data_IF_082342394772
#
_entry.id   IF_082342394772
#
_cell.length_a   1.000
_cell.length_b   1.000
_cell.length_c   1.000
_cell.angle_alpha   90.00
_cell.angle_beta   90.00
_cell.angle_gamma   90.00
#
_symmetry.space_group_name_H-M   'P 1'
#
loop_
_entity.id
_entity.type
_entity.pdbx_description
1 polymer ?
#
# COMPACT_ATOMS: atom_id res chain seq x y z
N UNK A 1 -3.73 1.66 23.03
CA UNK A 1 -2.99 2.69 23.29
C UNK A 1 -2.16 2.82 22.24
N UNK A 2 -1.43 4.44 21.70
CA UNK A 2 -0.95 4.73 20.64
C UNK A 2 0.98 4.77 21.29
N UNK A 3 1.29 3.91 20.23
CA UNK A 3 2.80 4.00 20.18
C UNK A 3 4.02 4.81 20.98
N UNK A 4 3.83 5.33 22.27
CA UNK A 4 4.49 5.80 23.21
C UNK A 4 5.69 5.00 24.37
N UNK A 5 5.26 3.69 24.27
CA UNK A 5 5.47 3.16 25.40
C UNK A 5 5.46 1.61 24.89
N UNK A 6 6.83 1.07 25.24
CA UNK A 6 7.04 -0.72 24.56
C UNK A 6 5.17 -1.48 25.58
N UNK A 7 5.13 -2.84 24.87
CA UNK A 7 4.14 -3.15 24.94
C UNK A 7 4.43 -4.67 24.36
N UNK A 8 3.50 -5.56 24.63
CA UNK A 8 3.58 -7.02 24.74
C UNK A 8 2.73 -7.23 23.70
N UNK A 9 2.60 -8.17 22.86
CA UNK A 9 1.38 -8.84 22.38
C UNK A 9 1.47 -10.16 21.81
N UNK A 10 0.36 -10.89 22.41
CA UNK A 10 0.30 -12.17 21.90
C UNK A 10 -0.47 -12.56 20.61
N UNK A 11 0.69 -13.14 19.61
CA UNK A 11 0.30 -13.26 18.15
C UNK A 11 0.65 -14.59 17.59
N UNK A 12 -0.22 -15.09 16.66
CA UNK A 12 0.08 -16.19 15.82
C UNK A 12 0.89 -15.73 14.38
N UNK A 13 1.78 -16.36 14.37
CA UNK A 13 2.59 -16.14 13.14
C UNK A 13 2.20 -17.57 12.16
N UNK A 14 1.83 -17.09 11.07
CA UNK A 14 1.89 -18.18 9.65
C UNK A 14 2.80 -17.72 9.08
N UNK A 15 3.61 -18.89 8.61
CA UNK A 15 4.65 -19.24 7.78
C UNK A 15 4.07 -19.24 6.75
N UNK A 16 3.94 -18.97 5.03
CA UNK A 16 3.86 -18.95 4.06
C UNK A 16 5.19 -19.26 3.06
N UNK A 17 5.64 -20.52 2.61
CA UNK A 17 6.62 -20.33 1.87
C UNK A 17 6.69 -19.76 0.57
N UNK A 18 8.12 -19.15 -0.01
CA UNK A 18 9.78 -19.55 0.45
C UNK A 18 9.69 -18.73 2.05
N UNK A 19 9.03 -17.57 1.76
CA UNK A 19 9.67 -16.53 2.80
C UNK A 19 8.81 -15.56 3.09
N UNK A 20 7.74 -15.89 2.87
CA UNK A 20 6.25 -14.55 3.45
C UNK A 20 5.79 -15.12 5.19
N UNK A 21 5.57 -13.86 6.00
CA UNK A 21 4.88 -13.86 7.13
C UNK A 21 3.83 -13.57 7.03
N UNK A 22 2.41 -13.69 7.68
CA UNK A 22 1.65 -12.95 8.38
C UNK A 22 1.84 -13.41 10.18
N UNK A 23 1.26 -12.04 10.56
CA UNK A 23 1.23 -12.15 11.86
C UNK A 23 -0.33 -11.19 12.46
N UNK A 24 -0.35 -12.05 13.15
CA UNK A 24 -2.04 -11.78 13.59
C UNK A 24 -2.02 -10.86 14.73
N UNK A 25 -1.95 -9.76 14.70
CA UNK A 25 -2.69 -8.51 15.30
C UNK A 25 -3.46 -8.37 16.14
N UNK A 26 -4.92 -9.02 16.09
CA UNK A 26 -5.93 -9.42 16.72
C UNK A 26 -5.95 -10.36 18.05
N UNK A 27 -6.87 -10.12 19.45
CA UNK A 27 -6.30 -11.37 19.95
C UNK A 27 -7.11 -12.68 19.02
N UNK A 28 -6.71 -13.82 19.54
CA UNK A 28 -7.32 -15.13 19.36
C UNK A 28 -8.77 -14.75 19.50
N UNK A 29 -9.30 -15.39 18.56
CA UNK A 29 -11.13 -15.69 18.23
C UNK A 29 -11.25 -17.18 18.33
N UNK A 30 -12.51 -17.27 18.69
CA UNK A 30 -13.12 -18.69 18.95
C UNK A 30 -14.04 -19.07 17.23
N UNK A 31 -13.81 -18.51 16.92
CA UNK A 31 -14.77 -18.09 15.25
C UNK A 31 -13.93 -17.68 14.21
N UNK A 32 -14.39 -18.50 12.79
CA UNK A 32 -13.64 -17.81 11.48
C UNK A 32 -14.09 -16.55 11.54
N UNK A 33 -13.17 -15.25 11.14
CA UNK A 33 -13.12 -14.01 10.58
C UNK A 33 -12.86 -13.55 9.33
N UNK A 34 -13.57 -12.51 8.88
CA UNK A 34 -12.82 -11.53 8.00
C UNK A 34 -12.02 -11.40 8.20
N UNK A 35 -10.85 -10.92 7.29
CA UNK A 35 -9.92 -10.57 7.28
C UNK A 35 -9.28 -9.24 6.69
N UNK A 36 -8.81 -8.20 7.89
CA UNK A 36 -7.79 -7.24 7.12
C UNK A 36 -6.23 -7.46 6.65
N UNK A 37 -5.61 -7.60 5.80
CA UNK A 37 -3.83 -7.37 5.79
C UNK A 37 -3.50 -6.54 5.57
N UNK A 38 -2.85 -6.17 6.23
CA UNK A 38 -2.07 -4.83 6.25
C UNK A 38 -0.71 -4.66 5.97
N UNK A 39 -0.79 -4.33 4.69
CA UNK A 39 0.86 -4.14 3.72
C UNK A 39 1.29 -2.52 4.62
N UNK A 40 3.11 -2.76 4.87
CA UNK A 40 3.23 -1.75 5.33
C UNK A 40 4.04 -0.46 3.73
N UNK A 41 4.83 0.39 4.18
CA UNK A 41 5.61 0.75 2.70
C UNK A 41 6.99 0.53 2.86
N UNK A 42 7.62 0.60 2.02
CA UNK A 42 9.17 -0.01 1.51
C UNK A 42 9.79 -0.51 2.44
N UNK A 43 10.27 0.37 3.26
CA UNK A 43 11.41 -0.10 4.76
C UNK A 43 10.47 -0.32 6.22
N UNK A 44 9.18 -0.30 5.98
CA UNK A 44 8.55 -1.32 6.74
C UNK A 44 8.61 -2.54 7.26
N UNK A 45 8.86 -3.07 8.89
CA UNK A 45 8.96 -4.71 9.54
C UNK A 45 7.92 -4.76 10.07
N UNK A 46 7.65 -5.87 10.85
CA UNK A 46 6.57 -5.85 11.77
C UNK A 46 6.86 -4.71 12.83
N UNK A 47 6.21 -4.29 13.30
CA UNK A 47 6.37 -3.02 14.74
C UNK A 47 7.03 -2.13 14.23
N UNK A 48 7.16 -1.27 13.01
CA UNK A 48 7.61 0.15 12.43
C UNK A 48 6.60 0.99 12.38
N UNK A 49 5.08 0.45 12.46
CA UNK A 49 4.06 1.36 12.36
C UNK A 49 2.92 1.04 13.54
N UNK A 50 2.87 1.69 14.39
CA UNK A 50 2.41 1.73 15.80
C UNK A 50 0.39 1.75 15.06
N UNK A 51 -0.33 2.13 14.73
CA UNK A 51 -1.51 2.39 14.64
C UNK A 51 -1.95 0.88 14.22
N UNK A 52 -1.46 -0.15 13.55
CA UNK A 52 -2.28 -1.22 13.13
C UNK A 52 -2.46 -2.02 14.13
N UNK A 53 -1.88 -2.23 15.48
CA UNK A 53 -2.60 -2.77 16.62
C UNK A 53 -3.39 -1.84 17.46
N UNK A 54 -3.50 -0.73 17.19
CA UNK A 54 -4.61 -0.04 17.64
C UNK A 54 -6.06 0.25 17.02
N UNK A 55 -5.32 -0.29 15.81
CA UNK A 55 -6.85 -0.87 14.90
C UNK A 55 -7.38 -2.28 15.41
N UNK A 56 -6.32 -2.82 15.57
CA UNK A 56 -6.47 -4.42 15.76
C UNK A 56 -7.37 -5.02 16.90
N UNK A 57 -7.53 -3.82 17.59
CA UNK A 57 -8.19 -4.01 18.92
C UNK A 57 -9.71 -2.83 18.77
N UNK A 58 -10.08 -2.00 18.08
CA UNK A 58 -11.42 -1.43 17.69
C UNK A 58 -11.64 -2.30 16.50
N UNK A 59 -11.53 -3.11 15.84
CA UNK A 59 -11.94 -3.85 14.42
C UNK A 59 -13.49 -4.54 14.73
N UNK A 60 -14.68 -4.35 14.15
CA UNK A 60 -15.58 -5.63 14.59
C UNK A 60 -15.29 -6.96 14.73
N UNK A 61 -16.49 -7.44 15.88
CA UNK A 61 -16.17 -9.14 16.15
C UNK A 61 -15.88 -9.59 15.05
N UNK A 62 -15.99 -9.63 13.89
CA UNK A 62 -16.45 -10.57 12.68
C UNK A 62 -15.17 -10.11 11.73
N UNK A 63 -14.18 -9.56 12.34
CA UNK A 63 -12.79 -9.16 11.86
C UNK A 63 -11.76 -8.85 12.45
N UNK A 64 -10.81 -9.38 11.80
CA UNK A 64 -9.30 -9.65 12.59
C UNK A 64 -8.34 -8.90 11.27
N UNK A 65 -7.38 -8.61 12.08
CA UNK A 65 -6.16 -7.76 11.39
C UNK A 65 -5.19 -8.56 11.23
N UNK A 66 -4.17 -8.98 10.09
CA UNK A 66 -2.41 -9.66 10.24
C UNK A 66 -1.84 -8.25 9.41
N UNK A 67 -0.70 -8.43 9.91
CA UNK A 67 0.24 -7.41 9.31
C UNK A 67 0.94 -8.68 8.52
N UNK A 68 1.17 -8.52 7.40
CA UNK A 68 1.79 -9.08 5.93
C UNK A 68 3.03 -8.26 5.88
N UNK A 69 4.53 -9.45 5.67
CA UNK A 69 5.81 -9.33 5.64
C UNK A 69 6.05 -9.86 4.37
N UNK A 70 6.30 -9.31 3.48
CA UNK A 70 6.55 -9.54 1.97
C UNK A 70 8.17 -9.85 1.29
N UNK A 71 8.43 -10.27 0.52
CA UNK A 71 10.06 -10.23 0.03
C UNK A 71 10.75 -8.96 -0.14
N UNK A 72 9.46 -7.88 -0.93
CA UNK A 72 10.26 -6.85 -0.70
C UNK A 72 10.47 -5.61 0.92
N UNK A 73 9.70 -6.29 2.17
CA UNK A 73 9.99 -5.50 2.98
C UNK A 73 11.28 -4.96 3.85
N UNK A 74 11.37 -4.09 4.43
CA UNK A 74 12.45 -3.71 5.42
C UNK A 74 13.21 -3.08 3.98
N UNK A 75 14.39 -3.74 4.09
CA UNK A 75 15.49 -3.71 3.17
C UNK A 75 15.33 -4.20 1.61
N UNK A 76 14.45 -4.65 1.31
CA UNK A 76 14.59 -5.68 0.11
C UNK A 76 13.63 -5.34 -1.14
N UNK A 77 12.74 -4.20 -0.81
CA UNK A 77 12.26 -3.58 -1.81
C UNK A 77 12.73 -3.27 -3.22
N UNK A 78 14.10 -2.66 -2.91
CA UNK A 78 14.81 -2.14 -4.29
C UNK A 78 15.14 -3.46 -5.33
N UNK A 79 14.96 -4.28 -4.97
CA UNK A 79 15.34 -5.70 -6.07
C UNK A 79 13.91 -6.57 -6.26
N UNK A 80 12.68 -5.89 -5.81
CA UNK A 80 11.31 -6.63 -5.96
C UNK A 80 10.44 -5.73 -6.60
N UNK A 81 9.47 -6.24 -7.31
CA UNK A 81 8.42 -5.69 -8.47
C UNK A 81 7.14 -5.32 -7.56
N UNK A 82 6.43 -4.66 -8.18
CA UNK A 82 4.63 -4.80 -7.64
C UNK A 82 4.54 -6.09 -8.06
N UNK A 83 4.56 -7.08 -9.62
CA UNK A 83 4.31 -7.85 -9.37
C UNK A 83 4.81 -8.98 -8.70
N UNK A 84 5.60 -8.81 -7.67
CA UNK A 84 6.34 -9.98 -6.81
C UNK A 84 5.29 -9.89 -5.99
N UNK A 85 4.99 -8.70 -5.17
CA UNK A 85 4.18 -8.13 -4.20
C UNK A 85 2.75 -8.67 -4.48
N UNK A 86 2.31 -8.68 -5.43
CA UNK A 86 0.88 -9.31 -6.02
C UNK A 86 1.18 -10.76 -5.86
N UNK A 87 1.92 -11.43 -6.46
CA UNK A 87 1.55 -13.01 -6.26
C UNK A 87 1.84 -13.46 -4.93
N UNK A 88 2.48 -12.85 -4.24
CA UNK A 88 2.91 -12.92 -2.71
C UNK A 88 1.63 -12.90 -1.76
N UNK A 89 0.95 -11.69 -2.10
CA UNK A 89 0.06 -11.12 -1.54
C UNK A 89 -1.22 -12.13 -1.83
N UNK A 90 -1.62 -12.77 -3.22
CA UNK A 90 -2.25 -13.73 -3.54
C UNK A 90 -2.04 -15.02 -2.61
N UNK A 91 -0.46 -15.73 -2.88
CA UNK A 91 -0.20 -16.57 -2.16
C UNK A 91 -0.91 -16.59 -0.24
N UNK A 92 -0.58 -15.40 0.32
CA UNK A 92 -1.28 -15.23 1.13
C UNK A 92 -3.27 -15.46 0.99
N UNK A 93 -3.76 -14.44 0.41
CA UNK A 93 -4.79 -14.87 0.48
C UNK A 93 -5.81 -16.49 0.37
N UNK A 94 -4.88 -17.18 -0.85
CA UNK A 94 -5.23 -18.43 -1.10
C UNK A 94 -5.07 -19.30 0.35
N UNK A 95 -4.10 -19.41 0.60
CA UNK A 95 -3.75 -20.16 2.45
C UNK A 95 -4.71 -19.36 3.32
N UNK A 96 -5.03 -18.25 3.57
CA UNK A 96 -6.20 -17.50 4.68
C UNK A 96 -7.29 -18.07 4.00
N UNK A 97 -7.72 -18.45 3.07
CA UNK A 97 -8.71 -19.08 2.77
C UNK A 97 -9.42 -20.46 2.21
N UNK A 98 -8.13 -21.12 2.38
CA UNK A 98 -8.13 -22.84 2.27
C UNK A 98 -9.15 -23.49 3.21
N UNK A 99 -9.21 -22.83 4.55
CA UNK A 99 -9.78 -23.33 5.79
C UNK A 99 -11.03 -22.67 5.93
N UNK A 100 -11.34 -21.54 5.28
CA UNK A 100 -12.52 -20.60 5.90
C UNK A 100 -13.01 -20.34 3.64
N UNK A 101 -13.71 -21.05 3.09
CA UNK A 101 -14.31 -20.58 2.07
C UNK A 101 -15.15 -19.61 2.22
N UNK A 102 -15.25 -18.12 1.35
CA UNK A 102 -16.06 -17.29 1.31
C UNK A 102 -15.68 -16.38 2.35
N UNK A 103 -14.47 -16.06 3.22
CA UNK A 103 -14.25 -15.40 4.02
C UNK A 103 -13.73 -14.15 3.16
N UNK A 104 -13.88 -13.09 3.82
CA UNK A 104 -13.57 -11.50 3.22
C UNK A 104 -12.24 -11.36 3.20
N UNK A 105 -11.76 -10.24 2.66
CA UNK A 105 -10.58 -9.90 2.68
C UNK A 105 -10.86 -8.62 2.51
N UNK A 106 -9.77 -7.54 3.20
CA UNK A 106 -10.03 -6.26 2.61
C UNK A 106 -7.79 -6.03 2.68
N UNK A 107 -7.33 -5.53 1.85
CA UNK A 107 -6.04 -5.31 1.68
C UNK A 107 -6.06 -3.87 2.00
N UNK A 108 -5.02 -3.26 2.70
CA UNK A 108 -5.27 -2.03 3.59
C UNK A 108 -2.96 -1.98 3.74
N UNK A 109 -3.56 -0.81 2.57
CA UNK A 109 -2.22 -0.29 2.37
C UNK A 109 -1.89 0.89 2.81
N UNK A 110 -0.95 0.46 3.32
CA UNK A 110 0.06 2.23 4.14
C UNK A 110 1.27 2.39 2.97
N UNK A 111 1.03 3.93 2.65
CA UNK A 111 2.63 4.26 2.48
C UNK A 111 2.46 3.34 0.39
N UNK A 112 3.71 3.19 0.57
CA UNK A 112 3.82 2.45 -0.72
C UNK A 112 3.17 1.53 -1.02
N UNK A 113 2.86 0.91 0.52
CA UNK A 113 1.83 -0.51 0.37
C UNK A 113 0.35 -0.03 -0.10
N UNK A 114 0.31 1.25 -0.38
CA UNK A 114 -0.96 1.46 -1.54
C UNK A 114 -0.62 1.32 -2.63
N UNK A 115 0.79 1.36 -3.36
CA UNK A 115 0.37 0.77 -5.00
C UNK A 115 0.53 -0.93 -4.92
N UNK A 116 0.47 -1.88 -3.93
CA UNK A 116 0.54 -2.93 -4.06
C UNK A 116 -1.15 -3.21 -3.76
N UNK A 117 -1.95 -2.15 -2.69
CA UNK A 117 -3.44 -2.84 -2.70
C UNK A 117 -3.79 -2.24 -4.08
N UNK A 118 -3.60 -1.26 -4.92
CA UNK A 118 -4.47 -1.14 -5.82
C UNK A 118 -3.57 -1.64 -6.94
N UNK A 119 -2.48 -2.07 -7.31
CA UNK A 119 -2.13 -3.16 -8.10
C UNK A 119 -2.25 -4.17 -7.97
N UNK A 120 -2.87 -4.95 -6.95
CA UNK A 120 -3.38 -5.60 -6.47
C UNK A 120 -5.12 -6.32 -7.37
N UNK A 121 -5.67 -5.41 -6.89
CA UNK A 121 -6.92 -5.39 -7.70
C UNK A 121 -7.23 -5.08 -9.28
N UNK A 122 -6.41 -3.32 -10.01
CA UNK A 122 -6.26 -3.51 -11.05
C UNK A 122 -5.54 -3.96 -12.08
N UNK A 123 -4.31 -4.63 -11.55
CA UNK A 123 -3.10 -5.15 -12.75
C UNK A 123 -3.81 -6.28 -13.67
N UNK A 124 -3.90 -6.30 -15.11
CA UNK A 124 -3.79 -7.44 -15.43
C UNK A 124 -2.98 -8.86 -15.52
N UNK A 125 -2.47 -8.87 -13.93
CA UNK A 125 -0.73 -9.77 -14.35
C UNK A 125 -1.39 -11.23 -13.27
N UNK A 126 -1.69 -11.98 -14.25
CA UNK A 126 -3.20 -13.18 -14.08
C UNK A 126 -4.54 -12.71 -14.01
N UNK A 127 -5.07 -13.80 -14.19
CA UNK A 127 -6.63 -13.87 -14.33
C UNK A 127 -7.57 -13.48 -13.14
N UNK A 128 -8.15 -12.58 -12.78
CA UNK A 128 -8.95 -12.59 -11.69
C UNK A 128 -9.98 -13.43 -11.31
N UNK A 129 -9.82 -14.43 -10.54
CA UNK A 129 -11.09 -15.39 -9.73
C UNK A 129 -10.20 -16.74 -9.13
N UNK A 130 -11.48 -17.49 -8.86
CA UNK A 130 -11.33 -18.25 -7.45
C UNK A 130 -10.23 -20.03 -8.13
N UNK A 131 -9.66 -19.77 -9.40
CA UNK A 131 -9.50 -20.77 -10.00
C UNK A 131 -8.32 -21.39 -9.91
N UNK A 132 -7.55 -22.29 -10.55
CA UNK A 132 -6.06 -22.85 -10.23
C UNK A 132 -4.92 -21.93 -10.64
N UNK A 133 -4.78 -20.93 -10.60
CA UNK A 133 -3.42 -20.06 -11.01
C UNK A 133 -3.92 -18.64 -11.00
N UNK A 134 -5.16 -18.35 -10.49
CA UNK A 134 -5.92 -17.26 -10.82
C UNK A 134 -5.74 -16.59 -9.19
N UNK A 135 -5.87 -15.23 -9.50
CA UNK A 135 -5.81 -14.00 -8.39
C UNK A 135 -6.79 -14.00 -7.67
N UNK A 136 -6.93 -14.23 -6.31
CA UNK A 136 -8.08 -14.36 -5.82
C UNK A 136 -8.63 -13.06 -5.19
N UNK A 137 -9.76 -13.34 -5.43
CA UNK A 137 -10.80 -11.38 -6.01
C UNK A 137 -10.76 -10.97 -3.64
N UNK A 138 -10.95 -9.66 -3.84
CA UNK A 138 -10.94 -9.62 -2.36
C UNK A 138 -12.27 -8.37 -2.37
N UNK A 139 -12.86 -8.55 -1.15
CA UNK A 139 -13.57 -7.68 -0.87
C UNK A 139 -13.73 -5.98 -1.00
N UNK A 140 -12.67 -5.34 -0.78
CA UNK A 140 -12.31 -3.97 -0.60
C UNK A 140 -10.48 -3.73 -0.09
N UNK A 141 -10.48 -2.50 -0.70
CA UNK A 141 -9.04 -1.64 -0.39
C UNK A 141 -9.18 -0.43 -0.12
N UNK A 142 -8.20 -0.18 1.13
CA UNK A 142 -7.48 0.58 2.15
C UNK A 142 -6.69 1.43 1.79
N UNK A 143 -6.41 2.76 1.33
CA UNK A 143 -4.93 3.66 0.75
C UNK A 143 -4.48 4.36 1.68
N UNK A 144 -4.02 4.00 2.88
CA UNK A 144 -3.26 4.55 3.73
C UNK A 144 -2.33 5.30 3.74
N UNK A 145 -2.80 6.86 3.71
CA UNK A 145 -1.01 8.27 3.03
C UNK A 145 -0.72 7.51 1.77
N UNK A 146 -1.35 7.33 0.34
CA UNK A 146 -1.17 7.16 -0.82
C UNK A 146 -0.46 7.99 -1.24
N UNK A 147 0.84 8.40 -1.03
CA UNK A 147 1.92 10.05 -1.39
C UNK A 147 1.99 9.09 -2.73
N UNK A 148 2.93 9.88 -3.74
CA UNK A 148 3.22 9.95 -4.57
C UNK A 148 4.92 9.45 -4.22
N UNK A 149 5.67 8.61 -4.81
CA UNK A 149 7.31 8.91 -4.11
C UNK A 149 8.28 9.56 -4.98
N UNK A 150 7.80 9.78 -6.43
CA UNK A 150 7.65 10.86 -7.43
C UNK A 150 7.90 12.12 -6.90
N UNK A 151 7.29 12.78 -6.72
CA UNK A 151 6.56 14.06 -6.33
C UNK A 151 7.55 14.09 -4.98
N UNK A 152 7.47 13.28 -4.36
CA UNK A 152 8.18 13.18 -2.55
C UNK A 152 9.67 13.22 -3.05
N UNK A 153 10.47 12.23 -4.15
CA UNK A 153 11.68 13.03 -4.13
C UNK A 153 11.87 13.66 -5.23
N UNK A 154 11.01 14.05 -6.06
CA UNK A 154 11.69 15.29 -6.60
C UNK A 154 11.69 16.54 -5.54
N UNK A 155 10.77 16.45 -4.56
CA UNK A 155 10.55 17.93 -3.86
C UNK A 155 12.06 17.63 -2.44
N UNK A 156 12.38 16.45 -2.39
CA UNK A 156 13.61 16.29 -1.29
C UNK A 156 15.10 15.60 -2.13
N UNK A 157 15.20 15.69 -3.18
CA UNK A 157 16.83 15.45 -3.84
C UNK A 157 16.66 17.17 -4.33
N UNK A 158 18.75 16.95 -4.68
CA UNK A 158 18.98 18.19 -5.33
C UNK A 158 18.78 17.39 -6.67
N UNK A 159 18.01 18.72 -7.85
CA UNK A 159 17.73 18.09 -9.00
C UNK A 159 18.64 18.01 -10.21
N UNK A 160 20.01 18.16 -9.80
CA UNK A 160 21.39 17.17 -10.38
C UNK A 160 21.40 15.86 -10.11
N UNK A 161 21.15 16.02 -8.93
CA UNK A 161 21.46 14.29 -8.54
C UNK A 161 20.31 13.78 -9.04
N UNK A 162 18.74 14.02 -9.80
CA UNK A 162 17.89 13.35 -9.54
C UNK A 162 17.46 13.21 -10.71
N UNK A 163 17.99 14.30 -11.90
CA UNK A 163 18.14 14.18 -13.18
C UNK A 163 19.40 12.73 -13.30
N UNK A 164 20.24 12.82 -12.76
CA UNK A 164 21.29 11.98 -13.10
C UNK A 164 21.43 10.69 -12.68
N UNK A 165 20.55 10.31 -11.50
CA UNK A 165 19.94 8.84 -11.17
C UNK A 165 19.53 8.45 -12.39
N UNK A 166 17.83 9.28 -12.73
CA UNK A 166 16.91 8.93 -13.57
C UNK A 166 17.65 8.75 -14.96
N UNK A 167 18.87 9.38 -15.84
CA UNK A 167 19.69 8.82 -17.24
C UNK A 167 20.27 8.18 -16.81
N UNK A 168 20.87 7.60 -15.55
CA UNK A 168 21.80 6.02 -15.49
C UNK A 168 20.91 4.76 -15.24
N UNK A 169 19.90 5.22 -14.91
CA UNK A 169 19.11 4.17 -14.60
C UNK A 169 18.30 4.17 -15.69
N UNK A 170 17.98 4.91 -16.60
CA UNK A 170 17.28 4.54 -18.03
C UNK A 170 18.35 3.95 -19.27
N UNK A 171 20.04 4.63 -19.00
CA UNK A 171 20.79 3.72 -19.55
C UNK A 171 20.72 2.31 -19.36
N UNK A 172 20.78 2.15 -18.10
CA UNK A 172 21.24 0.51 -17.77
C UNK A 172 19.98 -0.58 -18.36
N UNK A 173 18.63 0.41 -18.62
CA UNK A 173 17.17 -0.29 -19.04
C UNK A 173 17.85 -0.01 -20.73
N UNK A 174 17.98 0.56 -21.12
CA UNK A 174 18.53 0.84 -23.12
C UNK A 174 19.50 -0.31 -23.30
N UNK A 175 20.27 -0.80 -22.19
CA UNK A 175 21.62 -1.48 -22.05
C UNK A 175 21.10 -3.22 -21.87
N UNK A 176 19.77 -3.33 -21.38
CA UNK A 176 19.42 -4.94 -20.78
C UNK A 176 19.74 -4.76 -19.98
N UNK A 177 20.01 -4.29 -18.73
CA UNK A 177 20.22 -4.36 -17.80
C UNK A 177 19.67 -3.67 -16.72
N UNK A 178 18.13 -3.18 -16.67
CA UNK A 178 17.21 -3.01 -16.09
C UNK A 178 17.27 -3.29 -14.69
N UNK A 179 17.43 -4.84 -14.29
CA UNK A 179 17.62 -5.83 -12.82
C UNK A 179 18.98 -5.54 -12.34
N UNK A 180 19.74 -4.85 -12.75
CA UNK A 180 20.97 -4.49 -12.35
C UNK A 180 21.08 -3.21 -10.96
N UNK A 181 21.39 -3.71 -9.72
CA UNK A 181 21.63 -2.23 -8.85
C UNK A 181 22.43 -1.04 -9.23
N UNK A 182 21.66 -0.10 -9.36
CA UNK A 182 22.63 1.13 -9.67
C UNK A 182 23.92 1.60 -8.57
N UNK A 183 25.03 1.58 -9.13
CA UNK A 183 25.80 2.03 -8.09
C UNK A 183 25.44 2.82 -6.97
N UNK A 184 26.00 2.57 -5.82
CA UNK A 184 25.93 3.46 -4.46
C UNK A 184 26.20 5.35 -5.23
N UNK A 185 27.49 4.88 -5.67
CA UNK A 185 28.17 6.34 -6.02
C UNK A 185 26.95 7.28 -6.78
N UNK A 186 25.74 6.66 -7.35
CA UNK A 186 25.01 7.11 -8.32
C UNK A 186 23.35 7.88 -7.13
N UNK A 187 23.37 6.92 -6.48
CA UNK A 187 22.27 6.96 -5.45
C UNK A 187 22.59 7.55 -4.66
N UNK A 188 23.62 7.97 -4.15
CA UNK A 188 23.83 8.35 -2.32
C UNK A 188 23.01 7.64 -1.32
N UNK A 189 22.86 8.55 -0.50
CA UNK A 189 21.63 8.14 0.83
C UNK A 189 20.55 8.27 0.76
N UNK A 190 19.99 8.70 -0.93
CA UNK A 190 18.33 9.30 -1.06
C UNK A 190 17.80 7.72 -0.79
N UNK A 191 17.96 5.85 -0.48
CA UNK A 191 16.99 5.01 0.69
C UNK A 191 18.50 4.25 1.25
N UNK A 192 19.26 5.36 2.39
CA UNK A 192 19.73 4.31 3.17
C UNK A 192 20.97 3.47 2.71
N UNK A 193 21.98 3.85 1.54
CA UNK A 193 22.42 2.88 0.32
C UNK A 193 22.37 1.18 0.43
N UNK A 194 20.54 1.11 0.22
CA UNK A 194 20.48 -0.17 -0.02
C UNK A 194 20.51 -0.44 -1.97
N UNK A 195 20.48 -1.52 -1.67
CA UNK A 195 20.73 -2.23 -3.37
C UNK A 195 19.19 -1.63 -4.22
N UNK A 196 19.37 -1.02 -4.94
CA UNK A 196 17.79 -0.51 -6.00
C UNK A 196 18.65 -0.71 -7.69
N UNK A 197 17.54 -1.46 -8.24
CA UNK A 197 18.14 -1.54 -9.37
C UNK A 197 17.45 -0.95 -10.40
N UNK A 198 17.94 -0.45 -11.40
CA UNK A 198 17.69 0.63 -12.41
C UNK A 198 16.08 0.32 -13.04
N UNK A 199 15.73 -0.66 -12.95
CA UNK A 199 13.83 -0.89 -13.31
C UNK A 199 13.39 -0.25 -11.79
N UNK A 200 13.44 -0.62 -10.39
CA UNK A 200 12.62 0.18 -9.56
C UNK A 200 12.79 1.00 -9.33
N UNK A 201 14.22 1.77 -9.36
CA UNK A 201 14.73 2.97 -9.46
C UNK A 201 13.38 3.90 -10.43
N UNK A 202 13.05 3.71 -11.52
CA UNK A 202 12.37 4.27 -12.50
C UNK A 202 11.10 4.18 -12.45
N UNK A 203 10.69 3.19 -11.71
CA UNK A 203 9.00 2.61 -11.34
C UNK A 203 8.70 3.82 -10.28
N UNK A 204 9.97 4.00 -9.35
CA UNK A 204 9.46 5.23 -8.58
C UNK A 204 9.43 6.22 -8.76
N UNK A 205 10.23 6.89 -9.50
CA UNK A 205 11.61 7.84 -9.87
C UNK A 205 11.27 8.65 -11.50
N UNK A 206 10.76 7.45 -12.24
CA UNK A 206 10.82 8.69 -13.54
C UNK A 206 10.03 9.96 -13.94
N UNK A 207 10.59 10.89 -14.73
CA UNK A 207 9.77 12.01 -14.50
C UNK A 207 8.87 12.37 -15.60
N UNK A 208 8.97 11.57 -16.34
CA UNK A 208 7.56 11.46 -17.43
C UNK A 208 5.95 10.59 -16.47
N UNK A 209 6.35 10.07 -15.15
CA UNK A 209 5.40 9.44 -14.51
C UNK A 209 4.88 8.33 -15.24
N UNK A 210 5.65 7.79 -15.83
CA UNK A 210 5.35 6.34 -16.56
C UNK A 210 6.02 4.89 -15.49
N UNK A 211 6.10 5.40 -14.88
CA UNK A 211 6.64 3.95 -13.38
C UNK A 211 6.01 3.77 -13.21
N UNK A 212 5.73 2.23 -12.65
CA UNK A 212 4.80 1.10 -12.85
C UNK A 212 3.70 1.86 -11.32
N UNK A 213 5.04 2.09 -10.07
CA UNK A 213 4.13 2.43 -8.58
C UNK A 213 3.74 3.82 -8.66
N UNK A 214 4.03 5.04 -9.90
CA UNK A 214 3.30 6.46 -9.88
C UNK A 214 2.03 6.29 -10.32
N UNK A 215 1.13 5.90 -9.13
CA UNK A 215 -0.50 5.67 -8.94
C UNK A 215 -1.05 7.12 -8.38
N UNK A 216 -0.52 7.73 -7.79
CA UNK A 216 -0.45 8.98 -6.85
C UNK A 216 -0.07 9.82 -7.22
N UNK A 217 0.63 10.41 -8.15
CA UNK A 217 1.06 12.02 -8.44
C UNK A 217 0.04 13.18 -8.94
N UNK A 218 0.23 14.03 -8.32
CA UNK A 218 -1.16 14.67 -8.65
C UNK A 218 -1.35 15.36 -10.02
N UNK A 219 -0.44 15.20 -10.71
CA UNK A 219 -0.58 16.05 -12.26
C UNK A 219 -0.59 14.27 -13.45
N UNK A 220 -0.81 13.53 -12.69
CA UNK A 220 -1.19 12.30 -13.49
C UNK A 220 -2.27 12.74 -14.54
N UNK A 221 -2.20 12.17 -16.05
CA UNK A 221 -3.46 12.45 -16.79
C UNK A 221 -4.56 11.73 -16.71
N UNK A 222 -5.75 11.66 -17.15
CA UNK A 222 -7.23 10.56 -16.41
C UNK A 222 -6.67 9.79 -17.64
N UNK A 223 -6.22 9.32 -18.58
CA UNK A 223 -5.10 8.31 -19.57
C UNK A 223 -4.66 7.27 -18.73
N UNK A 224 -3.69 7.96 -17.62
CA UNK A 224 -2.82 7.62 -16.07
C UNK A 224 -3.85 6.59 -15.58
N UNK A 225 -4.83 7.09 -15.05
CA UNK A 225 -6.25 7.01 -13.62
C UNK A 225 -6.69 6.27 -14.06
N UNK A 226 -7.18 6.02 -15.58
CA UNK A 226 -7.89 4.90 -16.82
C UNK A 226 -7.38 3.68 -16.57
N UNK A 227 -5.89 3.63 -16.35
CA UNK A 227 -5.29 2.09 -16.38
C UNK A 227 -4.74 1.29 -14.65
N UNK A 228 -5.33 2.91 -13.72
CA UNK A 228 -4.93 2.21 -12.36
C UNK A 228 -6.64 1.99 -11.74
N UNK A 229 -6.47 3.05 -11.33
CA UNK A 229 -8.37 3.56 -10.51
C UNK A 229 -9.40 2.62 -11.63
N UNK A 230 -9.40 3.53 -13.03
CA UNK A 230 -10.21 2.83 -14.31
C UNK A 230 -10.35 1.45 -14.57
N UNK A 231 -9.62 0.52 -13.85
CA UNK A 231 -9.04 -0.45 -14.05
C UNK A 231 -10.09 -1.71 -13.01
N UNK A 232 -10.37 -1.20 -11.84
CA UNK A 232 -10.47 -1.44 -10.78
C UNK A 232 -12.03 -2.45 -10.83
N UNK A 233 -11.83 -3.80 -10.25
CA UNK A 233 -12.87 -5.01 -10.92
C UNK A 233 -14.64 -4.07 -10.05
N UNK A 234 -15.58 -4.30 -11.12
CA UNK A 234 -16.89 -4.00 -10.48
C UNK A 234 -16.94 -4.49 -8.99
N UNK A 235 -17.87 -3.86 -7.76
CA UNK A 235 -18.22 -4.40 -6.71
C UNK A 235 -17.05 -4.11 -5.66
N UNK A 236 -16.10 -3.86 -5.62
CA UNK A 236 -14.37 -3.84 -4.82
C UNK A 236 -15.09 -2.63 -4.23
N UNK A 237 -15.01 -2.22 -2.34
CA UNK A 237 -15.21 -1.28 -2.11
C UNK A 237 -13.35 -0.61 -1.97
N UNK A 238 -13.60 0.86 -1.79
CA UNK A 238 -12.40 1.65 -1.70
C UNK A 238 -12.72 2.34 -0.62
N UNK A 239 -11.78 2.97 0.23
CA UNK A 239 -11.23 3.36 1.29
C UNK A 239 -10.38 4.59 0.74
N UNK A 240 -10.34 5.82 1.05
CA UNK A 240 -9.07 6.57 1.15
C UNK A 240 -8.90 7.16 2.73
N UNK A 241 -7.41 6.84 2.94
CA UNK A 241 -6.95 7.57 4.44
C UNK A 241 -5.92 8.25 4.23
N UNK A 242 -6.24 9.25 3.68
CA UNK A 242 -5.19 10.56 2.85
C UNK A 242 -4.77 11.51 4.58
N UNK A 243 -3.52 11.61 4.77
CA UNK A 243 -3.37 12.18 6.08
C UNK A 243 -3.01 13.21 5.71
N UNK A 244 -3.57 14.38 6.58
CA UNK A 244 -4.23 16.10 6.42
C UNK A 244 -2.77 16.69 6.82
N UNK A 245 -1.50 16.17 7.72
CA UNK A 245 -0.83 16.81 8.16
C UNK A 245 1.07 16.00 7.68
N UNK A 246 0.50 15.20 6.40
CA UNK A 246 1.92 14.01 5.57
C UNK A 246 2.61 15.07 5.30
N UNK A 247 3.90 14.85 6.33
CA UNK A 247 5.18 15.18 5.60
C UNK A 247 6.12 14.74 4.37
N UNK A 248 5.09 14.00 3.57
CA UNK A 248 5.88 13.96 2.30
C UNK A 248 4.96 14.55 0.81
N UNK A 249 4.05 14.97 1.85
CA UNK A 249 3.46 15.81 0.68
C UNK A 249 3.89 17.07 0.25
N UNK A 250 4.33 17.46 -1.04
CA UNK A 250 4.15 18.81 -1.27
C UNK A 250 3.59 20.23 -0.69
N UNK A 251 3.77 20.85 0.13
CA UNK A 251 2.85 21.66 0.56
C UNK A 251 1.85 22.38 -0.35
N UNK A 252 2.13 22.94 -1.57
CA UNK A 252 1.40 23.05 -2.58
C UNK A 252 0.28 22.63 -3.08
N UNK A 253 0.28 21.48 -2.83
CA UNK A 253 -0.48 20.52 -3.77
C UNK A 253 -1.70 20.70 -2.51
N UNK A 254 -2.96 20.06 -3.04
CA UNK A 254 -4.09 20.09 -2.28
C UNK A 254 -5.02 18.66 -2.54
N UNK A 255 -4.83 17.30 -1.39
CA UNK A 255 -5.09 16.32 -1.96
C UNK A 255 -6.26 15.80 -2.50
N UNK A 256 -7.40 16.66 -1.68
CA UNK A 256 -8.55 16.49 -2.04
C UNK A 256 -9.00 16.61 -3.52
N UNK A 257 -8.43 17.58 -4.17
CA UNK A 257 -8.50 17.81 -6.01
C UNK A 257 -8.32 16.20 -6.37
N UNK A 258 -6.85 15.93 -6.34
CA UNK A 258 -6.28 15.12 -7.26
C UNK A 258 -7.14 13.27 -6.85
N UNK A 259 -7.54 13.42 -5.82
CA UNK A 259 -8.65 12.16 -4.67
C UNK A 259 -9.93 12.47 -5.71
N UNK A 260 -10.65 13.58 -5.74
CA UNK A 260 -11.44 13.64 -6.50
C UNK A 260 -11.37 13.01 -7.86
N UNK A 261 -10.53 13.31 -8.64
CA UNK A 261 -9.92 12.19 -9.55
C UNK A 261 -9.94 10.77 -10.07
N UNK A 262 -8.78 10.61 -8.44
CA UNK A 262 -8.92 8.99 -8.04
C UNK A 262 -10.54 8.53 -8.10
N UNK A 263 -11.27 9.18 -7.03
CA UNK A 263 -12.83 8.24 -6.77
C UNK A 263 -13.33 8.56 -8.08
N UNK A 264 -13.47 9.33 -9.32
CA UNK A 264 -14.48 9.40 -9.87
C UNK A 264 -14.10 8.53 -11.36
N UNK A 265 -12.52 7.77 -11.33
CA UNK A 265 -12.33 6.78 -12.09
C UNK A 265 -12.62 5.57 -11.64
N UNK A 266 -12.45 5.06 -10.27
CA UNK A 266 -12.98 3.65 -9.51
C UNK A 266 -14.05 4.00 -9.51
N UNK A 267 -15.33 5.16 -9.51
CA UNK A 267 -16.58 4.59 -9.15
C UNK A 267 -17.24 4.57 -11.06
N UNK A 268 -16.45 5.18 -12.22
CA UNK A 268 -17.02 4.97 -13.10
C UNK A 268 -16.27 3.24 -13.57
N UNK A 269 -15.42 2.85 -13.20
CA UNK A 269 -14.72 1.37 -12.96
C UNK A 269 -16.26 0.55 -12.55
N UNK A 270 -17.23 0.86 -11.16
CA UNK A 270 -17.88 0.11 -10.89
C UNK A 270 -17.55 -0.33 -9.44
N UNK A 271 -15.77 0.60 -8.77
CA UNK A 271 -15.94 0.26 -7.59
C UNK A 271 -17.02 1.12 -6.45
N UNK A 272 -16.65 1.07 -5.30
CA UNK A 272 -17.90 1.21 -4.30
C UNK A 272 -17.01 2.01 -3.19
N UNK A 273 -16.87 3.25 -4.05
CA UNK A 273 -15.62 4.21 -3.30
C UNK A 273 -16.41 5.16 -2.16
N UNK A 274 -16.07 4.63 -0.39
CA UNK A 274 -16.74 4.90 0.66
C UNK A 274 -16.78 6.67 1.32
N UNK A 275 -17.82 7.44 1.40
CA UNK A 275 -18.20 8.46 1.29
C UNK A 275 -16.63 9.54 2.07
N UNK A 276 -16.45 8.43 3.26
CA UNK A 276 -15.27 9.22 3.75
C UNK A 276 -14.04 9.62 3.11
N UNK A 277 -13.88 8.96 1.85
CA UNK A 277 -12.63 9.07 1.05
C UNK A 277 -12.18 10.45 0.41
N UNK A 278 -12.94 11.41 0.85
CA UNK A 278 -12.68 12.66 0.63
C UNK A 278 -12.61 13.54 1.99
N UNK A 279 -12.37 13.06 2.87
CA UNK A 279 -11.75 13.63 3.83
C UNK A 279 -10.75 13.44 4.40
N UNK A 280 -9.84 14.43 4.83
CA UNK A 280 -8.61 14.26 5.23
C UNK A 280 -8.73 14.36 6.32
N UNK A 281 -7.37 12.66 6.97
CA UNK A 281 -7.09 12.53 8.49
C UNK A 281 -6.94 14.01 9.03
N UNK A 282 -7.29 14.49 9.87
CA UNK A 282 -7.10 16.31 10.35
C UNK A 282 -5.70 15.76 11.70
N UNK A 283 -4.89 16.51 11.18
CA UNK A 283 -3.67 16.61 11.73
C UNK A 283 -2.49 15.35 12.01
N UNK A 284 -3.04 14.00 11.20
CA UNK A 284 -2.27 12.95 10.66
C UNK A 284 -0.68 13.27 10.34
N UNK A 285 0.32 12.77 10.65
CA UNK A 285 1.32 12.42 10.02
C UNK A 285 1.43 11.39 8.79
N UNK A 286 2.60 11.31 8.14
CA UNK A 286 2.40 10.25 6.94
C UNK A 286 2.05 8.84 7.72
N UNK A 287 3.17 7.75 8.90
CA UNK A 287 2.48 6.72 9.70
C UNK A 287 1.92 6.72 11.13
N UNK A 288 1.24 8.01 11.03
CA UNK A 288 0.31 8.60 12.24
C UNK A 288 1.60 7.96 13.73
N UNK A 289 2.61 7.59 13.49
CA UNK A 289 3.41 7.46 14.53
C UNK A 289 3.84 8.82 15.50
N UNK A 290 3.61 9.01 17.18
CA UNK A 290 3.73 9.95 17.95
C UNK A 290 2.24 10.92 17.72
N UNK A 291 0.94 10.83 16.41
CA UNK A 291 0.05 11.38 16.69
C UNK A 291 -0.95 11.19 18.11
N UNK A 292 -1.61 12.16 18.01
CA UNK A 292 -2.52 11.92 19.38
C UNK A 292 -3.44 11.15 18.82
N UNK A 293 -3.87 10.30 20.44
CA UNK A 293 -4.72 8.96 20.25
C UNK A 293 -6.02 9.60 19.69
N UNK A 294 -6.89 10.81 18.94
CA UNK A 294 -7.90 11.08 18.80
C UNK A 294 -7.63 10.56 17.35
N UNK A 295 -6.64 11.74 16.71
CA UNK A 295 -6.21 11.05 15.50
C UNK A 295 -6.21 9.72 14.43
N UNK A 296 -5.62 9.12 15.70
CA UNK A 296 -5.56 7.47 15.41
C UNK A 296 -6.62 6.45 15.44
N UNK A 297 -7.73 7.55 16.30
CA UNK A 297 -8.80 6.80 17.25
C UNK A 297 -10.16 7.06 15.52
N UNK A 298 -9.87 8.16 15.06
CA UNK A 298 -10.53 8.70 13.65
C UNK A 298 -10.51 7.81 12.58
N UNK A 299 -9.15 7.79 12.30
CA UNK A 299 -8.86 6.31 11.58
C UNK A 299 -9.69 4.78 11.64
N UNK A 300 -9.44 4.83 12.85
CA UNK A 300 -10.09 3.59 13.53
C UNK A 300 -11.41 3.26 13.20
N UNK A 301 -12.28 4.77 13.43
CA UNK A 301 -13.90 5.14 12.98
C UNK A 301 -14.07 5.17 11.72
N UNK A 302 -13.08 5.35 10.98
CA UNK A 302 -13.55 5.11 9.16
C UNK A 302 -13.27 3.92 8.74
N UNK A 303 -11.91 3.05 9.22
CA UNK A 303 -11.87 1.98 9.29
C UNK A 303 -13.31 0.92 9.28
N UNK A 304 -13.55 1.13 10.85
CA UNK A 304 -14.98 0.19 11.29
C UNK A 304 -16.15 0.72 10.27
N UNK A 305 -16.35 1.93 9.73
CA UNK A 305 -17.42 2.15 8.83
C UNK A 305 -17.37 1.66 7.33
N UNK A 306 -16.11 1.47 6.53
CA UNK A 306 -15.62 0.97 5.92
C UNK A 306 -15.72 -0.67 6.14
N UNK A 307 -15.69 -1.62 7.23
CA UNK A 307 -15.96 -2.81 7.05
C UNK A 307 -17.55 -3.00 7.65
N UNK A 308 -18.01 -2.14 8.31
CA UNK A 308 -19.48 -2.43 8.36
C UNK A 308 -20.12 -2.55 7.09
N UNK A 309 -19.93 -1.72 6.07
CA UNK A 309 -20.67 -1.11 4.79
C UNK A 309 -20.26 -2.63 4.23
N UNK A 310 -19.07 -3.55 4.42
CA UNK A 310 -19.11 -4.80 3.45
C UNK A 310 -19.61 -5.84 4.14
N UNK A 311 -20.62 -5.91 5.58
CA UNK A 311 -21.35 -6.72 5.77
C UNK A 311 -22.65 -7.04 5.84
N UNK A 312 -23.15 -5.71 5.16
CA UNK A 312 -24.57 -5.65 4.71
C UNK A 312 -24.77 -6.39 2.95
#
# INVERSE_FOLDING_TARGET
>A
MTGSHPSTHQSTIHYIPPCITAVSLSPPRDFPTNLVLWIGGLFDTLGHVSYPFALAQTLPANWSLLQVTLSSSGNSWGTKTLDDDVREIAAVVRYLREGQPGRKVVLMGHSTGCQDALHYVSSSTGSSGEGPGERPRVQGIVLQAPVSDREALVEKMDPEVYARCNEIAQRFVEEGRQDDCLPVSVLGDVFERIGVTARRWLSLASPDGLGQDDMFSSDLPDERLGKTFGKIPQGTAMLFLYSGSDEHVPKHLKPTVFMGKWKTHAENAGAIVHPDSLKLLEGATHNLNGNPQHVVAELCTRMNRFLLLLDK
#
